data_IF_980923846084
#
_entry.id   IF_980923846084
#
_cell.length_a   1.000
_cell.length_b   1.000
_cell.length_c   1.000
_cell.angle_alpha   90.00
_cell.angle_beta   90.00
_cell.angle_gamma   90.00
#
_symmetry.space_group_name_H-M   'P 1'
#
loop_
_entity.id
_entity.type
_entity.pdbx_description
1 polymer ?
#
# COMPACT_ATOMS: atom_id res chain seq x y z
N UNK A 1 -19.39 6.88 4.50
CA UNK A 1 -18.78 5.73 3.16
C UNK A 1 -17.31 6.15 4.50
N UNK A 2 -16.99 4.91 4.59
CA UNK A 2 -15.64 4.78 5.67
C UNK A 2 -14.35 3.94 4.53
N UNK A 3 -13.37 4.59 4.46
CA UNK A 3 -12.46 4.07 3.73
C UNK A 3 -11.20 4.00 4.68
N UNK A 4 -10.57 2.46 4.68
CA UNK A 4 -9.36 1.79 5.45
C UNK A 4 -8.14 1.09 4.61
N UNK A 5 -7.15 1.72 5.12
CA UNK A 5 -6.31 0.39 4.58
C UNK A 5 -5.00 -0.19 5.69
N UNK A 6 -4.67 -1.52 5.43
CA UNK A 6 -4.06 -2.25 6.58
C UNK A 6 -3.21 -3.34 5.62
N UNK A 7 -1.93 -3.07 6.08
CA UNK A 7 -0.99 -4.10 5.78
C UNK A 7 -1.22 -5.33 6.71
N UNK A 8 -0.81 -6.52 6.18
CA UNK A 8 -1.42 -7.83 6.76
C UNK A 8 -0.26 -8.41 7.01
N UNK A 9 0.66 -7.88 6.79
CA UNK A 9 2.28 -8.54 7.23
C UNK A 9 2.20 -9.97 6.60
N UNK A 10 2.52 -9.99 5.11
CA UNK A 10 2.31 -11.38 4.16
C UNK A 10 1.51 -12.66 4.94
N UNK A 11 0.29 -12.21 4.63
CA UNK A 11 -0.85 -13.21 5.30
C UNK A 11 -0.79 -14.43 4.45
N UNK A 12 0.04 -15.20 5.25
CA UNK A 12 -0.15 -16.74 4.38
C UNK A 12 -0.80 -18.42 5.38
N UNK A 13 -1.02 -19.02 5.00
CA UNK A 13 -1.95 -20.13 5.84
C UNK A 13 -0.85 -21.41 5.44
N UNK A 14 0.23 -21.18 4.14
CA UNK A 14 1.09 -22.23 4.31
C UNK A 14 2.01 -22.59 5.31
N UNK A 15 2.37 -24.25 5.11
CA UNK A 15 2.98 -24.72 6.28
C UNK A 15 4.75 -24.14 6.32
N UNK A 16 4.67 -23.41 5.26
CA UNK A 16 5.79 -22.34 5.36
C UNK A 16 5.34 -20.72 6.44
N UNK A 17 4.31 -20.61 6.90
CA UNK A 17 3.95 -19.35 7.21
C UNK A 17 4.90 -19.52 8.87
N UNK A 18 5.31 -18.24 9.22
CA UNK A 18 6.12 -18.28 10.46
C UNK A 18 5.09 -18.66 11.84
N UNK A 19 4.11 -17.85 11.86
CA UNK A 19 2.95 -17.70 12.55
C UNK A 19 1.66 -18.45 12.18
N UNK A 20 1.03 -19.75 13.31
CA UNK A 20 -0.22 -19.91 13.03
C UNK A 20 -1.20 -19.58 12.47
N UNK A 21 -2.07 -19.94 11.32
CA UNK A 21 -2.92 -18.96 10.99
C UNK A 21 -3.89 -19.01 11.71
N UNK A 22 -4.33 -19.72 12.52
CA UNK A 22 -5.54 -19.68 13.55
C UNK A 22 -5.19 -18.81 14.62
N UNK A 23 -3.79 -18.47 15.08
CA UNK A 23 -3.35 -17.64 16.09
C UNK A 23 -3.67 -15.97 14.98
N UNK A 24 -3.04 -16.06 14.10
CA UNK A 24 -3.40 -15.18 13.33
C UNK A 24 -4.93 -14.93 12.92
N UNK A 25 -5.48 -15.33 12.82
CA UNK A 25 -6.69 -14.94 12.06
C UNK A 25 -7.76 -14.44 13.97
N UNK A 26 -7.44 -15.39 15.17
CA UNK A 26 -7.83 -14.77 16.07
C UNK A 26 -7.67 -13.07 16.34
N UNK A 27 -6.44 -12.17 16.35
CA UNK A 27 -6.22 -11.03 16.29
C UNK A 27 -6.62 -10.64 15.06
N UNK A 28 -6.40 -10.31 13.56
CA UNK A 28 -6.84 -10.16 12.53
C UNK A 28 -7.86 -9.77 12.66
N UNK A 29 -9.43 -10.84 12.77
CA UNK A 29 -10.48 -10.79 12.17
C UNK A 29 -11.41 -9.81 13.71
N UNK A 30 -10.67 -9.99 14.85
CA UNK A 30 -11.74 -8.57 15.65
C UNK A 30 -11.15 -7.38 14.53
N UNK A 31 -9.94 -6.74 14.57
CA UNK A 31 -9.53 -6.04 14.18
C UNK A 31 -9.62 -5.65 12.79
N UNK A 32 -10.11 -6.06 11.47
CA UNK A 32 -10.69 -6.04 10.43
C UNK A 32 -11.78 -5.58 10.73
N UNK A 33 -12.98 -6.13 11.57
CA UNK A 33 -14.16 -6.18 11.96
C UNK A 33 -13.93 -4.63 12.64
N UNK A 34 -13.45 -4.22 13.48
CA UNK A 34 -13.52 -2.45 13.87
C UNK A 34 -12.97 -1.31 13.39
N UNK A 35 -13.17 -1.64 12.01
CA UNK A 35 -12.68 -1.07 10.95
C UNK A 35 -13.48 -0.16 10.77
N UNK A 36 -14.65 -0.87 10.75
CA UNK A 36 -16.29 -0.99 10.14
C UNK A 36 -16.16 -0.11 9.13
N UNK A 37 -14.98 -0.18 7.76
CA UNK A 37 -15.23 0.23 6.86
C UNK A 37 -15.69 -0.22 5.44
N UNK A 38 -16.60 0.45 4.85
CA UNK A 38 -16.92 0.37 3.79
C UNK A 38 -16.09 0.17 1.94
N UNK A 39 -14.63 0.59 2.12
CA UNK A 39 -13.66 -0.06 1.39
C UNK A 39 -12.48 -0.16 1.96
N UNK A 40 -11.41 -1.07 1.90
CA UNK A 40 -10.41 -1.97 2.87
C UNK A 40 -9.35 -1.80 1.33
N UNK A 41 -8.53 -1.30 1.36
CA UNK A 41 -7.01 -1.45 0.86
C UNK A 41 -6.36 -2.83 1.76
N UNK A 42 -6.03 -3.79 1.61
CA UNK A 42 -5.16 -4.69 2.22
C UNK A 42 -3.80 -4.64 0.93
N UNK A 43 -2.28 -4.63 2.10
CA UNK A 43 -1.29 -4.85 1.57
C UNK A 43 -1.14 -6.13 2.08
N UNK A 44 0.00 -6.87 1.21
CA UNK A 44 0.89 -8.07 1.74
C UNK A 44 -0.18 -9.51 2.21
N UNK A 45 -1.06 -9.83 0.83
CA UNK A 45 -1.57 -10.69 1.11
C UNK A 45 -0.51 -12.05 0.26
N UNK A 46 -0.57 -12.79 1.01
CA UNK A 46 0.29 -14.06 0.10
C UNK A 46 -0.89 -15.30 -0.64
N UNK A 47 -0.45 -15.39 -2.09
CA UNK A 47 -1.41 -16.32 -2.61
C UNK A 47 -0.24 -17.36 -2.55
N UNK A 48 -1.20 -18.76 -2.30
CA UNK A 48 -0.97 -19.88 -1.83
C UNK A 48 -1.40 -21.18 -3.05
N UNK A 49 -0.63 -22.19 -3.41
CA UNK A 49 -1.27 -23.32 -4.03
C UNK A 49 -2.22 -23.77 -3.18
N UNK A 50 -3.51 -24.25 -4.09
CA UNK A 50 -4.28 -25.28 -3.32
C UNK A 50 -4.35 -26.77 -4.11
N UNK A 51 -4.24 -27.54 -3.78
CA UNK A 51 -4.06 -29.28 -4.44
C UNK A 51 -5.74 -29.20 -5.48
N UNK A 52 -5.32 -29.87 -6.78
CA UNK A 52 -5.89 -29.53 -7.60
C UNK A 52 -6.60 -28.34 -8.29
N UNK A 53 -6.43 -26.76 -8.03
CA UNK A 53 -5.90 -25.85 -8.76
C UNK A 53 -4.82 -25.32 -9.70
N UNK A 54 -5.14 -24.52 -10.55
CA UNK A 54 -3.98 -24.44 -11.59
C UNK A 54 -3.59 -23.13 -11.61
N UNK A 55 -4.57 -22.65 -10.72
CA UNK A 55 -3.67 -21.12 -10.01
C UNK A 55 -3.68 -20.91 -8.82
N UNK A 56 -3.07 -20.27 -8.04
CA UNK A 56 -2.93 -19.56 -6.91
C UNK A 56 -4.37 -18.77 -6.27
N UNK A 57 -4.63 -19.07 -5.09
CA UNK A 57 -5.79 -18.77 -4.67
C UNK A 57 -4.64 -17.81 -2.98
N UNK A 58 -5.84 -16.60 -3.29
CA UNK A 58 -5.80 -15.78 -1.93
C UNK A 58 -6.36 -16.87 -0.78
N UNK A 59 -6.06 -18.21 -0.28
CA UNK A 59 -6.78 -18.69 0.68
C UNK A 59 -6.53 -18.36 2.21
N UNK A 60 -5.67 -17.77 2.14
CA UNK A 60 -5.63 -17.38 3.48
C UNK A 60 -6.12 -16.46 3.94
N UNK A 61 -6.54 -15.16 2.85
CA UNK A 61 -7.21 -14.14 2.91
C UNK A 61 -9.02 -14.82 2.94
N UNK A 62 -9.10 -15.63 2.05
CA UNK A 62 -11.05 -16.28 2.17
C UNK A 62 -10.89 -16.60 3.56
N UNK A 63 -10.12 -17.39 4.28
CA UNK A 63 -10.59 -18.26 5.45
C UNK A 63 -10.45 -16.76 6.55
N UNK A 64 -9.67 -15.59 6.56
CA UNK A 64 -9.38 -14.80 7.22
C UNK A 64 -10.85 -13.60 7.15
N UNK A 65 -11.41 -13.85 6.18
CA UNK A 65 -12.54 -12.75 5.54
C UNK A 65 -14.01 -13.70 6.61
N UNK A 66 -13.77 -14.99 6.02
CA UNK A 66 -15.22 -15.70 6.95
C UNK A 66 -15.32 -15.53 8.39
N UNK A 67 -16.72 -15.18 8.19
CA UNK A 67 -17.33 -15.00 9.13
C UNK A 67 -17.47 -13.37 9.39
N UNK A 68 -16.48 -12.77 8.55
CA UNK A 68 -17.11 -10.92 8.65
C UNK A 68 -17.71 -10.27 7.48
N UNK A 69 -17.91 -9.09 7.96
CA UNK A 69 -18.84 -8.30 7.13
C UNK A 69 -18.30 -8.53 5.38
N UNK A 70 -16.87 -8.64 5.69
CA UNK A 70 -15.88 -8.47 4.55
C UNK A 70 -16.31 -9.58 3.45
N UNK A 71 -16.65 -10.66 3.39
CA UNK A 71 -16.31 -11.69 2.86
C UNK A 71 -17.79 -11.63 1.89
N UNK A 72 -18.45 -10.86 2.16
CA UNK A 72 -19.92 -9.92 0.81
C UNK A 72 -19.35 -9.30 -0.22
N UNK A 73 -17.95 -8.21 0.26
CA UNK A 73 -17.37 -7.09 -0.22
C UNK A 73 -17.13 -8.01 -1.87
N UNK A 74 -17.24 -6.94 -2.64
CA UNK A 74 -16.75 -7.02 -4.24
C UNK A 74 -15.11 -7.00 -3.76
N UNK A 75 -14.30 -7.25 -4.66
CA UNK A 75 -13.09 -7.80 -4.45
C UNK A 75 -12.54 -7.58 -5.85
N UNK A 76 -11.04 -6.31 -6.18
CA UNK A 76 -9.85 -6.50 -7.14
C UNK A 76 -9.08 -7.01 -6.38
N UNK A 77 -7.73 -7.17 -7.35
CA UNK A 77 -6.53 -8.35 -6.83
C UNK A 77 -5.50 -8.21 -7.88
N UNK A 78 -4.53 -7.56 -7.63
CA UNK A 78 -3.31 -7.16 -8.15
C UNK A 78 -2.85 -8.73 -8.92
N UNK A 79 -2.27 -8.83 -10.24
CA UNK A 79 -1.65 -9.84 -10.72
C UNK A 79 -0.09 -9.91 -10.25
N UNK A 80 0.25 -11.03 -10.46
CA UNK A 80 1.89 -11.27 -10.46
C UNK A 80 2.57 -10.89 -11.34
N UNK A 81 3.84 -10.80 -11.71
CA UNK A 81 5.00 -10.83 -12.28
C UNK A 81 4.58 -11.08 -13.72
N UNK A 82 3.84 -10.24 -15.05
CA UNK A 82 3.58 -11.15 -15.86
C UNK A 82 1.95 -11.23 -16.74
N UNK A 83 1.27 -10.75 -15.37
CA UNK A 83 0.07 -10.04 -15.89
C UNK A 83 -1.28 -10.68 -15.79
N UNK A 84 -1.38 -12.24 -15.16
CA UNK A 84 -2.03 -13.26 -15.36
C UNK A 84 -2.35 -13.89 -14.90
N UNK A 85 -1.81 -14.21 -13.47
CA UNK A 85 -1.62 -15.02 -12.11
C UNK A 85 -1.65 -14.27 -10.99
N UNK A 86 -1.96 -14.44 -9.98
CA UNK A 86 -1.67 -14.13 -8.72
C UNK A 86 0.10 -13.77 -8.48
N UNK A 87 0.80 -13.19 -7.97
CA UNK A 87 1.76 -13.38 -7.29
C UNK A 87 1.86 -14.28 -5.84
N UNK A 88 3.03 -15.01 -5.81
CA UNK A 88 2.94 -15.82 -4.46
C UNK A 88 3.08 -15.01 -3.66
N UNK A 89 3.69 -13.76 -3.28
CA UNK A 89 3.94 -13.09 -1.99
C UNK A 89 3.27 -11.51 -2.66
N UNK A 90 2.61 -10.62 -1.19
CA UNK A 90 2.72 -8.99 -1.42
C UNK A 90 1.48 -8.58 -2.57
N UNK A 91 0.60 -9.33 -2.98
CA UNK A 91 -0.75 -8.79 -3.73
C UNK A 91 -1.67 -7.88 -2.72
N UNK A 92 -1.90 -6.68 -3.83
CA UNK A 92 -2.70 -6.07 -3.32
C UNK A 92 -4.33 -6.49 -3.48
N UNK A 93 -5.19 -5.83 -2.56
CA UNK A 93 -6.42 -6.33 -2.78
C UNK A 93 -7.31 -5.24 -2.36
N UNK A 94 -8.26 -4.49 -3.21
CA UNK A 94 -9.61 -3.81 -2.44
C UNK A 94 -10.57 -4.79 -2.46
N UNK A 95 -11.08 -4.19 -1.18
CA UNK A 95 -12.25 -4.83 -0.90
C UNK A 95 -13.18 -4.02 -0.83
N UNK A 96 -14.46 -4.15 -1.17
CA UNK A 96 -15.44 -2.80 -1.28
C UNK A 96 -16.93 -3.23 -1.42
N UNK A 97 -17.61 -2.98 -0.09
CA UNK A 97 -19.14 -3.03 -0.28
C UNK A 97 -19.96 -2.67 -1.37
N UNK A 98 -19.49 -1.69 -2.17
CA UNK A 98 -19.95 -1.19 -3.64
C UNK A 98 -19.12 -1.75 -4.54
N UNK A 99 -20.24 -1.84 -5.40
CA UNK A 99 -19.32 -2.44 -7.23
C UNK A 99 -17.97 -1.85 -7.37
N UNK A 100 -17.11 -2.65 -7.56
CA UNK A 100 -16.14 -2.34 -8.68
C UNK A 100 -16.59 -2.22 -10.10
N UNK A 101 -16.73 -1.30 -10.98
CA UNK A 101 -17.25 -0.96 -12.66
C UNK A 101 -15.99 -1.54 -12.84
N UNK A 102 -14.67 -0.58 -12.28
CA UNK A 102 -13.37 -1.59 -13.53
C UNK A 102 -12.29 -1.43 -12.24
N UNK A 103 -11.51 -2.10 -12.80
CA UNK A 103 -10.00 -2.28 -12.46
C UNK A 103 -8.66 -2.08 -13.46
N UNK A 104 -8.12 -1.80 -12.93
CA UNK A 104 -6.35 -1.47 -13.44
C UNK A 104 -5.18 -1.65 -12.90
N UNK A 105 -4.66 -2.25 -13.10
CA UNK A 105 -2.93 -2.56 -12.79
C UNK A 105 -2.26 -1.54 -13.47
N UNK A 106 -1.43 -0.99 -12.59
CA UNK A 106 -0.27 -0.22 -13.14
C UNK A 106 1.16 -0.18 -13.25
N UNK A 107 1.91 -0.49 -14.18
CA UNK A 107 3.19 -1.16 -13.85
C UNK A 107 4.40 -0.70 -14.71
N UNK A 108 4.96 0.13 -14.37
CA UNK A 108 5.63 0.99 -15.59
C UNK A 108 5.13 1.20 -16.76
N UNK A 109 4.00 1.73 -16.83
CA UNK A 109 2.81 2.24 -17.96
C UNK A 109 3.45 3.59 -18.01
N UNK A 110 3.30 4.69 -17.18
CA UNK A 110 4.25 5.64 -17.02
C UNK A 110 5.31 6.00 -17.13
N UNK A 111 6.60 5.27 -16.14
CA UNK A 111 7.96 5.15 -16.13
C UNK A 111 8.97 4.36 -16.49
N UNK A 112 9.43 4.53 -17.66
CA UNK A 112 9.74 3.40 -18.18
C UNK A 112 10.68 3.04 -17.17
N UNK A 113 11.66 1.76 -16.39
CA UNK A 113 12.34 1.45 -15.53
C UNK A 113 13.67 2.01 -15.76
N UNK A 114 14.16 2.45 -14.43
CA UNK A 114 15.71 3.16 -14.49
C UNK A 114 16.70 1.99 -14.68
N UNK A 115 17.55 2.51 -15.33
CA UNK A 115 18.70 1.67 -15.82
C UNK A 115 19.70 2.28 -14.25
N UNK A 116 20.07 0.92 -13.90
CA UNK A 116 21.10 1.27 -12.67
C UNK A 116 22.64 0.55 -13.27
N UNK A 117 23.23 1.33 -13.23
CA UNK A 117 25.00 0.44 -13.58
C UNK A 117 25.49 0.34 -11.89
N UNK A 118 26.18 -1.06 -12.11
CA UNK A 118 26.54 -1.54 -11.03
C UNK A 118 27.78 -0.71 -10.43
N UNK A 119 28.37 -0.76 -8.86
CA UNK A 119 28.96 0.18 -8.39
C UNK A 119 30.24 -1.06 -7.71
N UNK A 120 30.88 -0.74 -7.92
CA UNK A 120 32.67 -1.72 -7.11
C UNK A 120 33.08 -2.62 -8.06
N UNK A 121 33.17 -4.20 -7.57
CA UNK A 121 33.63 -5.25 -8.34
C UNK A 121 32.82 -5.41 -9.66
N UNK A 122 31.90 -5.21 -9.69
CA UNK A 122 30.80 -5.39 -10.72
C UNK A 122 30.78 -4.33 -12.04
N UNK A 123 31.63 -2.77 -11.38
CA UNK A 123 31.86 -2.01 -12.64
C UNK A 123 32.20 -2.16 -13.65
N UNK A 124 31.86 -1.21 -14.52
CA UNK A 124 31.59 -2.09 -16.58
C UNK A 124 31.02 -3.23 -16.56
N UNK A 125 29.82 -3.66 -16.01
CA UNK A 125 28.90 -4.74 -16.46
C UNK A 125 27.85 -3.35 -17.29
N UNK A 126 27.18 -4.29 -18.00
CA UNK A 126 25.71 -3.36 -19.04
C UNK A 126 25.03 -2.64 -17.52
N UNK A 127 24.10 -1.52 -17.83
CA UNK A 127 23.39 -0.77 -16.96
C UNK A 127 21.93 -2.04 -17.14
N UNK A 128 21.68 -2.45 -15.88
CA UNK A 128 20.29 -3.30 -15.71
C UNK A 128 19.30 -2.29 -15.25
N UNK A 129 18.17 -2.95 -15.96
CA UNK A 129 16.77 -2.28 -15.27
C UNK A 129 16.28 -2.82 -14.13
N UNK A 130 16.02 -1.46 -13.42
CA UNK A 130 15.31 -2.03 -12.15
C UNK A 130 14.11 -1.95 -12.29
N UNK A 131 13.62 -2.75 -11.86
CA UNK A 131 11.96 -2.94 -12.05
C UNK A 131 11.27 -2.67 -10.83
N UNK A 132 9.87 -1.96 -10.89
CA UNK A 132 9.00 -2.49 -9.71
C UNK A 132 8.97 -3.83 -9.01
N UNK A 133 8.70 -4.10 -7.65
CA UNK A 133 8.15 -5.41 -7.53
C UNK A 133 6.77 -5.81 -7.75
N UNK A 134 5.80 -5.16 -7.79
CA UNK A 134 4.33 -4.72 -7.41
C UNK A 134 4.32 -3.95 -8.16
N UNK A 135 2.39 -4.09 -8.56
CA UNK A 135 1.49 -2.96 -9.55
C UNK A 135 1.12 -1.95 -8.46
N UNK A 136 0.64 -0.22 -9.17
CA UNK A 136 -0.36 0.35 -8.62
C UNK A 136 -2.19 -0.39 -8.74
N UNK A 137 -2.72 -0.34 -7.89
CA UNK A 137 -3.92 -1.01 -7.74
C UNK A 137 -5.18 -0.01 -8.13
N UNK A 138 -5.81 0.46 -9.22
CA UNK A 138 -6.72 1.73 -9.66
C UNK A 138 -7.95 0.61 -9.71
N UNK A 139 -9.12 1.15 -8.83
CA UNK A 139 -10.16 1.03 -8.81
C UNK A 139 -11.00 1.69 -9.09
N UNK A 140 -12.44 1.40 -9.42
CA UNK A 140 -13.19 2.65 -9.99
C UNK A 140 -14.75 1.80 -8.95
N UNK A 141 -15.15 2.71 -8.20
CA UNK A 141 -15.67 2.21 -7.42
C UNK A 141 -17.09 3.05 -7.81
N UNK A 142 -18.17 2.40 -7.85
CA UNK A 142 -19.76 3.29 -7.88
C UNK A 142 -20.36 3.58 -6.53
N UNK A 143 -20.21 4.73 -6.21
CA UNK A 143 -20.78 4.55 -4.82
C UNK A 143 -22.45 5.18 -4.70
N UNK A 144 -23.13 4.82 -3.10
CA UNK A 144 -24.47 4.94 -3.30
C UNK A 144 -25.23 6.48 -3.88
N UNK A 145 -24.33 7.35 -3.86
CA UNK A 145 -24.27 8.52 -4.34
C UNK A 145 -24.50 8.80 -6.10
N UNK A 146 -23.97 8.08 -6.60
CA UNK A 146 -24.07 7.91 -8.12
C UNK A 146 -22.67 8.20 -8.39
N UNK A 147 -21.86 8.74 -7.53
CA UNK A 147 -20.67 9.54 -7.85
C UNK A 147 -19.53 7.79 -7.59
N UNK A 148 -18.45 8.40 -8.87
CA UNK A 148 -17.14 7.25 -8.86
C UNK A 148 -16.28 7.62 -7.74
N UNK A 149 -15.59 6.77 -7.29
CA UNK A 149 -14.49 7.14 -6.90
C UNK A 149 -13.44 6.22 -7.44
N UNK A 150 -12.39 7.01 -8.02
CA UNK A 150 -11.08 6.12 -8.16
C UNK A 150 -10.41 5.97 -6.99
N UNK A 151 -10.17 5.10 -6.86
CA UNK A 151 -9.70 4.26 -5.22
C UNK A 151 -8.49 3.96 -5.85
N UNK A 152 -6.84 3.94 -5.45
CA UNK A 152 -5.65 3.98 -5.84
C UNK A 152 -4.80 3.03 -4.37
N UNK A 153 -4.88 1.63 -4.48
CA UNK A 153 -4.28 0.89 -3.75
C UNK A 153 -3.06 0.68 -3.49
N UNK A 154 -2.11 1.07 -3.12
CA UNK A 154 -0.39 1.11 -2.92
C UNK A 154 0.22 0.35 -2.24
N UNK A 155 1.23 -0.20 -2.62
CA UNK A 155 2.02 -0.84 -1.65
C UNK A 155 3.73 -0.59 -2.03
N UNK A 156 4.40 0.71 -1.38
CA UNK A 156 5.43 1.12 -2.56
C UNK A 156 6.93 0.33 -1.79
N UNK A 157 8.21 0.46 -2.44
CA UNK A 157 9.13 -0.05 -1.76
C UNK A 157 9.39 0.19 -0.63
N UNK A 158 9.84 -0.92 0.28
CA UNK A 158 10.45 -1.04 1.62
C UNK A 158 11.85 0.05 1.75
N UNK A 159 11.76 0.56 2.79
CA UNK A 159 12.93 1.44 3.17
C UNK A 159 14.51 0.52 3.20
N UNK A 160 14.43 -0.70 3.27
CA UNK A 160 15.20 -2.12 2.81
C UNK A 160 15.97 -2.44 1.99
N UNK A 161 17.32 -2.02 2.05
CA UNK A 161 18.27 -2.11 1.02
C UNK A 161 17.83 -3.65 -0.05
N UNK A 162 17.68 -3.11 -1.21
CA UNK A 162 17.68 -4.34 -2.24
C UNK A 162 18.37 -5.18 -2.48
N UNK A 163 18.52 -6.56 -2.51
CA UNK A 163 19.14 -7.31 -3.45
C UNK A 163 20.84 -6.77 -4.04
N UNK A 164 21.38 -7.04 -4.09
CA UNK A 164 22.47 -6.52 -4.99
C UNK A 164 24.08 -7.96 -5.23
N UNK A 165 24.01 -7.56 -6.46
CA UNK A 165 24.65 -9.07 -6.55
C UNK A 165 25.77 -9.25 -6.16
N UNK A 166 26.07 -10.94 -5.56
CA UNK A 166 27.08 -11.29 -4.57
C UNK A 166 27.57 -10.21 -3.78
N UNK A 167 26.59 -9.42 -2.90
CA UNK A 167 26.91 -8.64 -1.73
C UNK A 167 25.98 -9.33 -0.39
N UNK A 168 25.37 -10.26 -0.40
CA UNK A 168 24.48 -10.37 0.59
C UNK A 168 24.99 -12.33 1.50
N UNK A 169 25.32 -12.19 2.47
CA UNK A 169 25.54 -13.56 3.23
C UNK A 169 23.95 -14.12 3.78
N UNK A 170 22.74 -13.12 4.04
CA UNK A 170 22.06 -13.71 4.36
C UNK A 170 20.86 -12.76 3.68
N UNK A 171 19.19 -12.92 4.48
CA UNK A 171 18.48 -12.16 4.06
C UNK A 171 18.47 -10.91 5.00
N UNK A 172 18.95 -10.25 5.99
CA UNK A 172 19.42 -9.45 6.76
C UNK A 172 21.13 -9.35 6.93
N UNK A 173 21.91 -10.17 6.05
CA UNK A 173 23.41 -10.08 6.53
C UNK A 173 23.85 -9.42 4.72
N UNK A 174 24.82 -8.48 5.04
CA UNK A 174 25.64 -7.80 3.83
C UNK A 174 27.32 -8.09 3.84
N UNK A 175 28.01 -8.51 2.65
CA UNK A 175 29.53 -8.26 2.62
C UNK A 175 30.18 -7.41 3.38
N UNK A 176 29.73 -6.36 2.55
CA UNK A 176 30.33 -5.12 2.55
C UNK A 176 29.32 -3.63 2.69
N UNK A 177 29.66 -2.95 3.50
CA UNK A 177 28.99 -1.78 3.54
C UNK A 177 28.36 -1.19 1.97
N UNK A 178 29.60 -0.87 1.06
CA UNK A 178 29.01 -0.23 0.15
C UNK A 178 28.64 -1.17 -0.58
N UNK A 179 27.90 -2.37 -0.61
CA UNK A 179 26.87 -2.98 -1.31
C UNK A 179 25.84 -2.93 -0.29
N UNK A 180 25.62 -2.82 0.78
CA UNK A 180 24.39 -2.55 1.98
C UNK A 180 24.07 -1.14 1.05
N UNK A 181 25.02 -0.03 1.01
CA UNK A 181 24.59 1.23 0.77
C UNK A 181 23.91 1.42 -0.66
N UNK A 182 24.77 0.70 -1.74
CA UNK A 182 24.08 0.91 -3.14
C UNK A 182 22.84 -0.10 -3.27
N UNK A 183 22.18 -1.04 -2.06
CA UNK A 183 21.11 -1.74 -2.01
C UNK A 183 19.77 -0.61 -1.81
N UNK A 184 20.69 0.00 -0.85
CA UNK A 184 19.98 1.43 -0.20
C UNK A 184 19.42 2.27 -1.32
N UNK A 185 20.29 2.49 -1.65
CA UNK A 185 19.84 3.71 -3.04
C UNK A 185 19.29 3.08 -3.82
N UNK A 186 18.72 1.59 -4.52
CA UNK A 186 18.35 0.86 -5.25
C UNK A 186 17.10 1.28 -4.52
N UNK A 187 16.99 0.81 -3.31
CA UNK A 187 15.25 0.71 -2.95
C UNK A 187 15.25 2.41 -3.02
N UNK A 188 15.28 2.95 -2.71
CA UNK A 188 15.18 4.74 -2.97
C UNK A 188 14.67 4.99 -4.27
N UNK A 189 15.30 4.57 -4.96
CA UNK A 189 14.93 4.80 -6.65
C UNK A 189 14.16 4.20 -7.08
N UNK A 190 13.88 2.76 -6.90
CA UNK A 190 12.61 1.86 -7.00
C UNK A 190 11.36 2.82 -6.39
N UNK A 191 11.68 3.16 -4.88
CA UNK A 191 10.53 3.70 -4.47
C UNK A 191 9.99 5.27 -5.07
N UNK A 192 10.52 6.16 -5.40
CA UNK A 192 10.79 7.38 -5.56
C UNK A 192 10.00 7.35 -6.88
N UNK A 193 10.33 6.23 -8.21
CA UNK A 193 10.05 6.21 -9.32
C UNK A 193 8.35 5.66 -9.45
N UNK A 194 7.92 4.96 -8.15
CA UNK A 194 6.61 4.37 -8.38
C UNK A 194 5.83 5.19 -7.55
N UNK A 195 6.09 6.62 -6.60
CA UNK A 195 5.51 7.43 -6.67
C UNK A 195 5.80 8.44 -7.42
N UNK A 196 6.46 8.55 -8.92
CA UNK A 196 6.23 9.16 -9.79
C UNK A 196 5.43 8.70 -10.61
N UNK A 197 5.54 7.15 -10.83
CA UNK A 197 4.42 6.44 -11.77
C UNK A 197 2.99 6.64 -10.72
N UNK A 198 2.67 6.79 -9.71
CA UNK A 198 1.64 7.09 -8.68
C UNK A 198 1.01 8.62 -9.39
N UNK A 199 2.07 9.78 -8.99
CA UNK A 199 1.57 11.00 -9.80
C UNK A 199 1.06 11.04 -10.97
N UNK A 200 1.93 10.17 -12.15
CA UNK A 200 1.49 10.23 -13.07
C UNK A 200 0.24 9.86 -13.79
N UNK A 201 -0.14 8.67 -12.51
CA UNK A 201 -1.31 7.91 -12.66
C UNK A 201 -2.72 8.73 -12.68
N UNK A 202 -2.55 9.55 -11.19
CA UNK A 202 -3.55 10.90 -10.83
C UNK A 202 -3.58 11.61 -11.29
N UNK A 203 -2.35 12.24 -12.61
CA UNK A 203 -2.87 13.21 -13.34
C UNK A 203 -3.45 12.53 -14.37
N UNK A 204 -3.28 11.54 -14.87
CA UNK A 204 -4.46 11.01 -16.27
C UNK A 204 -5.60 10.69 -16.20
N UNK A 205 -5.97 10.63 -14.44
CA UNK A 205 -7.18 10.80 -14.00
C UNK A 205 -7.91 12.23 -13.92
N UNK A 206 -6.88 13.27 -13.35
CA UNK A 206 -7.23 14.19 -12.88
C UNK A 206 -7.76 14.98 -14.61
N UNK A 207 -6.87 15.03 -15.58
CA UNK A 207 -7.10 15.02 -16.83
C UNK A 207 -8.32 14.77 -17.51
N UNK A 208 -9.19 14.07 -17.08
CA UNK A 208 -10.40 13.39 -17.41
C UNK A 208 -11.52 13.68 -17.09
N UNK A 209 -11.12 14.00 -15.80
CA UNK A 209 -11.97 14.82 -14.91
C UNK A 209 -11.40 15.58 -14.02
N UNK A 210 -11.39 16.93 -14.17
CA UNK A 210 -10.67 17.56 -13.23
C UNK A 210 -11.24 18.14 -11.70
N UNK A 211 -12.47 17.08 -11.58
CA UNK A 211 -13.65 17.18 -10.53
C UNK A 211 -13.40 16.04 -9.70
N UNK A 212 -12.40 14.79 -10.28
CA UNK A 212 -12.58 13.48 -10.10
C UNK A 212 -12.68 13.40 -8.60
N UNK A 213 -13.10 12.42 -7.73
CA UNK A 213 -12.89 11.79 -6.53
C UNK A 213 -11.95 10.67 -6.41
N UNK A 214 -10.85 10.98 -5.79
CA UNK A 214 -9.44 9.92 -6.17
C UNK A 214 -8.96 10.12 -4.98
N UNK A 215 -8.92 9.04 -3.73
CA UNK A 215 -8.58 8.06 -2.70
C UNK A 215 -7.30 7.52 -3.10
N UNK A 216 -5.81 8.01 -2.26
CA UNK A 216 -4.96 6.75 -2.74
C UNK A 216 -4.60 6.26 -1.28
N UNK A 217 -4.45 4.92 -1.18
CA UNK A 217 -4.72 4.30 0.49
C UNK A 217 -3.65 3.19 0.41
N UNK A 218 -2.66 3.16 1.62
CA UNK A 218 -2.23 2.24 1.42
C UNK A 218 -0.89 2.52 2.07
N UNK A 219 0.11 1.47 1.78
CA UNK A 219 1.60 1.18 2.71
C UNK A 219 2.58 2.41 1.54
N UNK A 220 2.94 3.68 1.58
CA UNK A 220 4.05 4.38 1.17
C UNK A 220 5.22 3.62 1.66
N UNK A 221 5.91 3.35 2.45
CA UNK A 221 6.99 3.07 3.00
C UNK A 221 7.87 4.54 3.55
N UNK A 222 7.10 5.39 3.64
CA UNK A 222 7.97 6.76 3.92
C UNK A 222 6.71 7.68 4.36
N UNK A 223 7.35 8.52 5.07
CA UNK A 223 6.18 9.48 5.89
C UNK A 223 6.05 10.84 5.09
N UNK A 224 5.55 11.43 5.49
CA UNK A 224 4.85 12.82 5.20
C UNK A 224 5.72 13.52 4.12
N UNK A 225 6.90 14.03 4.89
CA UNK A 225 7.60 14.95 4.18
C UNK A 225 9.17 14.69 3.31
N UNK A 226 9.05 13.46 3.34
CA UNK A 226 9.61 12.40 2.60
C UNK A 226 9.37 12.61 1.23
N UNK A 227 10.62 12.47 -0.09
CA UNK A 227 10.38 13.01 -1.09
C UNK A 227 9.18 11.93 -2.23
N UNK A 228 8.79 10.83 -1.49
CA UNK A 228 7.88 10.11 -2.10
C UNK A 228 6.53 10.17 -1.86
N UNK A 229 6.11 11.20 -0.74
CA UNK A 229 5.27 11.36 -0.71
C UNK A 229 4.41 13.02 -1.03
N UNK A 230 5.85 13.56 -1.39
CA UNK A 230 5.69 15.08 -1.62
C UNK A 230 5.67 14.96 -3.70
N UNK A 231 6.26 13.66 -4.20
CA UNK A 231 5.74 13.39 -5.40
C UNK A 231 4.46 12.88 -6.00
N UNK A 232 3.59 11.97 -4.96
CA UNK A 232 2.53 11.69 -4.95
C UNK A 232 1.61 12.62 -4.88
N UNK A 233 2.02 13.64 -3.86
CA UNK A 233 1.14 14.87 -2.99
C UNK A 233 1.05 16.03 -4.17
N UNK A 234 1.97 16.46 -4.63
CA UNK A 234 2.40 17.24 -5.23
C UNK A 234 1.89 18.69 -5.19
N UNK A 235 2.25 19.05 -3.91
CA UNK A 235 1.57 19.66 -3.13
C UNK A 235 2.07 21.29 -3.84
N UNK A 236 1.20 22.50 -3.76
CA UNK A 236 0.95 24.03 -4.43
C UNK A 236 2.58 24.49 -4.13
N UNK A 237 2.90 24.45 -3.31
CA UNK A 237 4.70 25.04 -2.72
C UNK A 237 5.56 24.30 -3.43
N UNK A 238 5.41 23.22 -3.35
CA UNK A 238 6.58 22.23 -4.60
C UNK A 238 6.47 22.40 -5.78
N UNK A 239 5.55 22.76 -6.37
CA UNK A 239 5.07 23.65 -7.25
C UNK A 239 5.59 25.34 -7.82
N UNK A 240 4.90 25.76 -7.17
CA UNK A 240 5.49 27.19 -7.46
C UNK A 240 4.36 27.59 -8.40
N UNK A 241 3.37 27.24 -8.51
CA UNK A 241 2.34 27.40 -9.58
C UNK A 241 0.87 27.11 -8.83
N UNK A 242 -0.12 28.69 -8.48
CA UNK A 242 -1.30 28.67 -7.90
C UNK A 242 -2.70 28.14 -8.89
N UNK A 243 -2.20 28.00 -10.23
CA UNK A 243 -2.95 27.32 -11.38
C UNK A 243 -3.22 25.95 -11.30
N UNK A 244 -1.77 25.36 -10.80
CA UNK A 244 -1.84 23.72 -10.38
C UNK A 244 -2.31 22.94 -9.55
N UNK A 245 -2.68 24.00 -8.31
CA UNK A 245 -3.11 23.76 -6.69
C UNK A 245 -4.67 23.13 -6.39
N UNK A 246 -5.18 22.94 -7.69
CA UNK A 246 -6.26 22.00 -7.80
C UNK A 246 -5.97 20.53 -7.91
N UNK A 247 -4.57 20.09 -8.06
CA UNK A 247 -4.06 19.02 -8.80
C UNK A 247 -3.49 18.46 -7.88
N UNK A 248 -3.09 19.25 -6.64
CA UNK A 248 -2.48 18.25 -4.84
C UNK A 248 -3.03 17.49 -4.69
N UNK A 249 -2.83 16.35 -3.73
CA UNK A 249 -3.48 15.52 -2.99
C UNK A 249 -3.89 16.45 -1.72
N UNK A 250 -4.52 15.88 -0.36
CA UNK A 250 -4.46 15.99 0.66
C UNK A 250 -3.98 14.77 1.51
N UNK A 251 -2.94 15.06 2.76
CA UNK A 251 -2.65 14.15 3.32
C UNK A 251 -3.41 14.40 4.61
N UNK A 252 -4.58 13.16 4.57
CA UNK A 252 -5.60 13.08 5.50
C UNK A 252 -4.78 12.79 7.41
N UNK A 253 -4.31 11.99 7.31
CA UNK A 253 -3.32 11.88 8.82
C UNK A 253 -2.51 12.52 9.29
N UNK A 254 -2.49 14.28 8.30
CA UNK A 254 -2.33 15.31 8.49
C UNK A 254 -3.37 15.94 9.90
N UNK A 255 -4.86 15.85 9.68
CA UNK A 255 -5.67 15.94 10.88
C UNK A 255 -5.15 15.08 12.15
N UNK A 256 -4.58 14.12 12.85
CA UNK A 256 -4.47 13.57 13.59
C UNK A 256 -3.20 14.51 14.21
N UNK A 257 -3.37 14.32 15.60
CA UNK A 257 -1.95 14.72 16.56
C UNK A 257 -0.93 14.29 16.67
N UNK A 258 0.11 15.02 16.52
CA UNK A 258 1.50 14.09 16.38
C UNK A 258 1.84 12.56 16.91
N UNK A 259 1.17 12.63 18.23
CA UNK A 259 1.69 11.53 18.98
C UNK A 259 0.65 10.88 18.82
N UNK A 260 -0.03 10.66 17.98
CA UNK A 260 -1.26 9.41 17.65
C UNK A 260 -0.85 9.17 16.05
N UNK A 261 -0.57 10.07 15.24
CA UNK A 261 0.21 9.83 13.84
C UNK A 261 0.91 8.86 13.66
N UNK A 262 0.94 8.33 13.74
CA UNK A 262 1.43 7.17 13.25
C UNK A 262 1.05 5.18 12.91
N UNK A 263 1.94 4.73 11.89
CA UNK A 263 1.10 3.49 11.76
C UNK A 263 2.47 2.03 12.21
N UNK A 264 3.39 2.63 12.09
CA UNK A 264 4.26 1.42 12.78
C UNK A 264 5.60 2.06 13.59
N UNK A 265 5.80 1.39 14.71
CA UNK A 265 6.49 1.32 15.70
C UNK A 265 8.30 0.37 15.40
N UNK A 266 8.83 1.19 14.83
CA UNK A 266 10.28 0.52 14.47
C UNK A 266 11.42 1.29 15.76
N UNK A 267 11.78 0.27 16.35
CA UNK A 267 12.95 0.23 17.65
C UNK A 267 12.55 1.99 18.46
N UNK A 268 11.33 1.53 19.30
CA UNK A 268 10.71 2.72 19.59
C UNK A 268 10.48 4.16 19.21
N UNK A 269 10.29 4.08 17.74
CA UNK A 269 10.07 5.19 16.90
C UNK A 269 8.83 5.04 16.25
N UNK A 270 8.10 5.84 16.53
CA UNK A 270 6.73 6.11 15.75
C UNK A 270 7.18 6.57 14.49
N UNK A 271 6.63 5.80 13.48
CA UNK A 271 6.77 6.16 12.06
C UNK A 271 5.12 6.39 11.43
N UNK A 272 4.89 7.22 10.26
CA UNK A 272 3.06 7.34 9.60
C UNK A 272 3.96 6.39 8.05
N UNK A 273 3.56 5.33 8.24
CA UNK A 273 4.39 4.62 6.72
C UNK A 273 2.96 4.52 5.71
N UNK A 274 1.60 4.36 6.63
CA UNK A 274 0.66 4.08 5.60
C UNK A 274 -0.51 5.40 5.73
N UNK A 275 -0.46 5.50 4.68
CA UNK A 275 -1.11 6.75 4.63
C UNK A 275 -2.87 6.94 3.48
N UNK A 276 -3.57 7.46 3.79
CA UNK A 276 -4.72 8.14 2.95
C UNK A 276 -4.83 9.44 2.23
N UNK A 277 -4.48 9.58 1.39
CA UNK A 277 -4.46 10.86 0.06
C UNK A 277 -6.12 10.93 -0.61
N UNK A 278 -6.17 11.90 -0.34
CA UNK A 278 -7.73 12.36 -0.80
C UNK A 278 -7.74 13.88 -2.27
N UNK A 279 -8.13 13.73 -3.61
CA UNK A 279 -8.06 14.94 -3.90
C UNK A 279 -9.20 15.85 -3.38
N UNK A 280 -8.79 17.34 -3.76
CA UNK A 280 -9.52 18.29 -2.96
C UNK A 280 -10.56 18.15 -2.89
N UNK A 281 -11.64 17.31 -4.30
CA UNK A 281 -12.99 17.21 -4.36
C UNK A 281 -13.85 16.34 -3.12
N UNK A 282 -12.44 15.36 -2.53
CA UNK A 282 -12.87 14.09 -1.54
C UNK A 282 -13.08 14.71 -0.11
N UNK A 283 -11.84 15.86 -0.42
CA UNK A 283 -11.63 16.14 1.06
C UNK A 283 -12.86 17.40 1.16
N UNK A 284 -13.57 17.49 0.40
CA UNK A 284 -14.85 18.50 1.15
C UNK A 284 -15.80 17.28 1.49
N UNK A 285 -15.91 16.12 1.59
CA UNK A 285 -16.58 14.97 1.64
C UNK A 285 -16.03 14.27 3.36
N UNK A 286 -14.42 14.98 3.79
CA UNK A 286 -13.89 14.49 4.83
C UNK A 286 -14.48 14.58 6.16
N UNK A 287 -14.74 13.62 7.37
CA UNK A 287 -14.54 14.15 8.58
C UNK A 287 -14.00 13.85 9.81
N UNK A 288 -13.26 12.75 9.28
CA UNK A 288 -12.14 12.26 10.27
C UNK A 288 -11.48 10.76 9.85
N UNK A 289 -10.36 11.06 10.45
CA UNK A 289 -9.17 9.92 10.18
C UNK A 289 -8.70 8.91 11.90
N UNK A 290 -8.40 8.05 11.86
CA UNK A 290 -7.79 7.40 12.75
C UNK A 290 -7.49 6.19 12.72
N UNK A 291 -5.83 5.86 13.58
CA UNK A 291 -5.41 4.86 13.22
C UNK A 291 -5.28 4.40 14.38
N UNK A 292 -5.41 2.76 14.48
CA UNK A 292 -6.04 1.71 15.38
C UNK A 292 -4.43 1.41 15.96
N UNK A 293 -3.70 2.04 16.12
CA UNK A 293 -2.45 1.79 17.10
C UNK A 293 -1.99 2.17 18.61
N UNK A 294 -3.25 1.52 19.23
CA UNK A 294 -3.61 1.41 20.90
C UNK A 294 -2.25 0.31 21.54
N UNK A 295 -2.27 -1.13 20.59
CA UNK A 295 -2.06 -2.25 21.23
C UNK A 295 -0.72 -2.65 20.21
N UNK A 296 -0.30 -2.13 19.21
CA UNK A 296 0.78 -2.02 18.52
C UNK A 296 2.25 -2.73 19.17
N UNK A 297 2.76 -3.12 18.66
CA UNK A 297 4.14 -3.84 19.09
C UNK A 297 5.01 -2.99 18.04
N UNK A 298 6.65 -3.33 18.55
CA UNK A 298 7.63 -3.15 18.01
C UNK A 298 8.51 -4.17 16.99
N UNK A 299 8.46 -3.40 15.57
CA UNK A 299 8.58 -5.02 14.66
C UNK A 299 9.98 -4.95 14.67
N UNK A 300 10.79 -3.90 15.28
CA UNK A 300 12.44 -4.63 15.12
C UNK A 300 12.79 -5.78 16.25
N UNK A 301 11.73 -5.42 17.37
CA UNK A 301 11.92 -6.68 18.10
C UNK A 301 11.15 -8.20 18.17
N UNK A 302 10.33 -7.76 16.75
CA UNK A 302 9.70 -9.03 15.99
C UNK A 302 10.78 -9.74 15.28
N UNK A 303 11.61 -9.35 14.41
CA UNK A 303 12.22 -9.56 13.56
C UNK A 303 13.60 -9.77 13.99
N UNK A 304 14.10 -9.19 15.26
CA UNK A 304 15.23 -9.48 15.76
C UNK A 304 15.52 -10.43 16.66
N UNK A 305 14.10 -10.88 17.69
CA UNK A 305 14.25 -12.33 18.19
C UNK A 305 13.75 -13.38 17.96
N UNK A 306 13.04 -13.08 16.38
CA UNK A 306 12.11 -14.20 15.93
C UNK A 306 11.01 -14.92 16.99
N UNK A 307 10.34 -13.91 17.18
CA UNK A 307 9.07 -13.40 17.88
C UNK A 307 8.21 -13.07 16.99
N UNK A 308 7.70 -14.04 16.27
CA UNK A 308 6.34 -13.36 15.13
C UNK A 308 5.50 -13.26 15.39
N UNK A 309 4.76 -11.98 15.51
CA UNK A 309 3.68 -11.57 16.10
C UNK A 309 2.54 -12.56 15.60
N UNK A 310 1.11 -12.34 16.22
CA UNK A 310 0.22 -13.15 15.41
C UNK A 310 -1.15 -11.73 14.93
N UNK A 311 -0.64 -10.45 15.65
CA UNK A 311 -0.99 -9.38 14.71
C UNK A 311 -0.32 -9.01 13.64
N UNK A 312 -0.51 -7.76 13.10
CA UNK A 312 0.50 -7.06 12.17
C UNK A 312 0.93 -6.08 12.99
N UNK A 313 2.03 -5.40 12.40
CA UNK A 313 2.87 -5.05 12.98
C UNK A 313 3.11 -3.21 12.27
N UNK A 314 2.10 -2.81 11.37
CA UNK A 314 0.98 -1.92 10.80
C UNK A 314 -0.27 -1.87 11.86
N UNK A 315 -0.62 -0.67 11.70
CA UNK A 315 -1.33 -0.35 12.76
C UNK A 315 -2.93 0.18 11.33
N UNK A 316 -4.12 -0.62 11.42
CA UNK A 316 -5.22 0.04 10.10
C UNK A 316 -5.13 1.68 10.20
N UNK A 317 -5.78 2.37 8.89
CA UNK A 317 -5.57 3.80 8.74
C UNK A 317 -7.30 3.29 8.52
N UNK A 318 -7.81 4.55 8.92
CA UNK A 318 -9.19 4.51 8.13
C UNK A 318 -9.94 6.07 8.48
N UNK A 319 -10.79 6.78 7.56
CA UNK A 319 -11.47 7.71 6.50
C UNK A 319 -12.58 7.62 6.60
N UNK A 320 -13.25 8.52 7.45
CA UNK A 320 -14.81 8.63 7.13
C UNK A 320 -14.96 10.13 6.23
N UNK A 321 -15.81 9.55 5.15
CA UNK A 321 -16.29 11.42 4.19
C UNK A 321 -17.75 10.57 4.02
N UNK A 322 -18.70 11.80 4.32
CA UNK A 322 -19.65 12.07 4.51
C UNK A 322 -20.27 12.48 3.10
N UNK A 323 -21.20 11.98 1.81
CA UNK A 323 -21.70 12.51 0.86
C UNK A 323 -22.84 13.02 0.99
N UNK A 324 -23.57 13.13 2.15
CA UNK A 324 -24.72 13.38 2.33
C UNK A 324 -25.95 12.21 2.09
N UNK A 325 -26.94 11.81 2.18
CA UNK A 325 -27.89 11.12 1.79
C UNK A 325 -28.67 12.23 0.56
N UNK A 326 -28.61 11.39 -0.78
CA UNK A 326 -29.37 12.22 -1.67
C UNK A 326 -31.17 12.41 -0.84
N UNK A 327 -31.27 13.77 -1.11
CA UNK A 327 -32.27 14.23 -0.47
C UNK A 327 -33.80 13.00 -1.49
N UNK A 328 -34.94 12.92 -1.17
CA UNK A 328 -35.63 11.76 -2.35
C UNK A 328 -36.23 13.11 -2.86
N UNK A 329 -35.89 12.96 -4.22
CA UNK A 329 -37.05 14.01 -5.34
C UNK A 329 -38.20 13.17 -5.38
#
# INVERSE_FOLDING_TARGET
>A
MRLATFNLESLDDSAKARVDFAARAAVLRPALERLDADLVCLQEVNAQHVPGARERQLHALDRLLEGTPYAAYHRAVSSGPGGRALADVHNLVTLSRFPIAAQREVHHAFVAPPLHAAIGPEMGSAPAPVTFDRPLLLTHIELDSGATLALINVHLRAPLASPVAGQKRGPFAWRTVGGWAEGFYLSALKREAQALELRLLIEEVLERDAAALIAVAGDFNAEDWSATLRLAVAAEEDLGASELATRSLIVLDRALPADRRWSVLHHGRPQMLDHILASRVLYGHFRGIEVHNEGLGDEALGYGKALHSAASYHAPVVATFDFGSAAPR
#
